data_IF_138372225758
#
_entry.id   IF_138372225758
#
_cell.length_a   1.000
_cell.length_b   1.000
_cell.length_c   1.000
_cell.angle_alpha   90.00
_cell.angle_beta   90.00
_cell.angle_gamma   90.00
#
_symmetry.space_group_name_H-M   'P 1'
#
loop_
_entity.id
_entity.type
_entity.pdbx_description
1 polymer ?
#
# COMPACT_ATOMS: atom_id res chain seq x y z
N UNK A 1 -1.75 -2.95 36.72
CA UNK A 1 -0.62 -1.89 37.30
C UNK A 1 0.00 -1.26 36.64
N UNK A 2 -0.16 0.52 36.90
CA UNK A 2 0.52 1.10 35.95
C UNK A 2 2.06 1.21 36.68
N UNK A 3 2.54 0.89 35.14
CA UNK A 3 4.08 1.42 34.64
C UNK A 3 3.98 2.43 34.39
N UNK A 4 4.62 3.75 35.26
CA UNK A 4 5.53 4.81 35.25
C UNK A 4 4.48 5.89 34.23
N UNK A 5 3.38 6.59 34.36
CA UNK A 5 3.46 7.80 33.97
C UNK A 5 3.69 8.54 33.03
N UNK A 6 3.32 7.73 31.52
CA UNK A 6 4.10 7.52 29.71
C UNK A 6 1.96 7.26 29.74
N UNK A 7 1.25 8.35 29.12
CA UNK A 7 -0.18 7.58 28.15
C UNK A 7 0.17 6.32 27.91
N UNK A 8 -0.15 5.32 27.93
CA UNK A 8 -0.01 3.99 27.50
C UNK A 8 -0.97 4.41 25.93
N UNK A 9 0.01 5.00 25.45
CA UNK A 9 -0.06 4.62 23.73
C UNK A 9 -0.22 3.60 23.16
N UNK A 10 -1.00 2.25 23.54
CA UNK A 10 -1.41 0.91 22.72
C UNK A 10 -1.93 1.37 21.56
N UNK A 11 -1.75 1.12 20.27
CA UNK A 11 -1.96 0.87 19.14
C UNK A 11 -3.24 -0.20 19.72
N UNK A 12 -4.47 -0.27 19.44
CA UNK A 12 -5.69 -1.24 19.80
C UNK A 12 -6.22 -1.71 18.65
N UNK A 13 -7.04 -2.79 18.35
CA UNK A 13 -7.80 -3.00 17.16
C UNK A 13 -9.31 -2.30 18.18
N UNK A 14 -10.12 -1.41 17.20
CA UNK A 14 -11.33 -0.69 17.78
C UNK A 14 -12.44 -1.51 16.93
N UNK A 15 -13.59 -2.03 17.15
CA UNK A 15 -14.38 -1.97 16.11
C UNK A 15 -15.81 -2.02 16.63
N UNK A 16 -16.30 -1.43 16.04
CA UNK A 16 -17.48 -0.19 16.37
C UNK A 16 -18.51 -0.78 15.49
N UNK A 17 -19.65 -1.52 15.23
CA UNK A 17 -21.00 -1.73 15.17
C UNK A 17 -21.50 -1.11 13.97
N UNK A 18 -21.98 -1.22 12.68
CA UNK A 18 -22.08 0.09 12.08
C UNK A 18 -23.13 -0.54 10.57
N UNK A 19 -23.99 0.03 10.67
CA UNK A 19 -25.76 -0.62 9.56
C UNK A 19 -25.11 0.92 8.51
N UNK A 20 -24.62 0.26 6.92
CA UNK A 20 -24.49 1.65 6.41
C UNK A 20 -25.68 1.57 5.61
N UNK A 21 -26.18 3.42 5.33
CA UNK A 21 -27.23 3.25 4.80
C UNK A 21 -27.39 4.29 3.23
N UNK A 22 -28.27 3.84 2.66
CA UNK A 22 -28.48 4.37 1.47
C UNK A 22 -27.22 3.94 0.26
N UNK A 23 -26.56 4.88 -0.29
CA UNK A 23 -25.61 4.12 -1.45
C UNK A 23 -24.20 4.12 -0.65
N UNK A 24 -24.10 3.68 0.85
CA UNK A 24 -22.73 2.80 1.71
C UNK A 24 -22.83 1.57 1.59
N UNK A 25 -24.26 0.75 0.98
CA UNK A 25 -24.10 -0.65 1.36
C UNK A 25 -23.75 -0.81 0.31
N UNK A 26 -24.25 -0.21 -0.87
CA UNK A 26 -23.33 -1.04 -1.95
C UNK A 26 -22.39 -0.59 -2.54
N UNK A 27 -21.79 0.66 -2.07
CA UNK A 27 -20.24 1.16 -2.14
C UNK A 27 -19.17 1.02 -1.03
N UNK A 28 -19.78 0.21 -0.19
CA UNK A 28 -19.21 0.00 1.53
C UNK A 28 -17.32 0.08 1.45
N UNK A 29 -16.85 -0.33 0.66
CA UNK A 29 -15.73 -0.48 0.73
C UNK A 29 -14.66 0.96 1.10
N UNK A 30 -15.71 2.65 0.55
CA UNK A 30 -15.40 3.95 0.53
C UNK A 30 -16.02 4.37 2.13
N UNK A 31 -16.46 3.54 3.00
CA UNK A 31 -16.61 3.88 4.69
C UNK A 31 -15.30 3.99 5.14
N UNK A 32 -15.06 5.05 5.69
CA UNK A 32 -13.90 6.00 6.57
C UNK A 32 -13.65 5.73 7.65
N UNK A 33 -12.96 5.78 8.56
CA UNK A 33 -12.87 5.92 9.76
C UNK A 33 -12.12 7.15 9.86
N UNK A 34 -12.33 8.58 11.18
CA UNK A 34 -11.42 9.49 10.90
C UNK A 34 -11.67 9.06 12.48
N UNK A 35 -10.23 9.74 12.73
CA UNK A 35 -10.09 10.27 14.11
C UNK A 35 -10.71 11.81 14.36
N UNK A 36 -10.68 11.90 16.03
CA UNK A 36 -11.27 13.16 15.87
C UNK A 36 -10.39 14.04 17.30
N UNK A 37 -10.00 14.84 16.74
CA UNK A 37 -8.98 15.76 17.49
C UNK A 37 -10.34 16.78 18.10
N UNK A 38 -9.35 17.15 19.73
CA UNK A 38 -10.02 17.98 20.53
C UNK A 38 -10.67 19.43 20.23
N UNK A 39 -9.80 19.54 18.84
CA UNK A 39 -10.80 20.91 18.05
C UNK A 39 -11.63 20.93 16.81
N UNK A 40 -12.28 19.18 17.08
CA UNK A 40 -12.97 18.91 15.80
C UNK A 40 -12.21 18.22 15.08
N UNK A 41 -11.56 18.71 14.42
CA UNK A 41 -10.76 18.19 13.18
C UNK A 41 -10.47 16.86 12.85
N UNK A 42 -11.22 16.15 11.50
CA UNK A 42 -11.19 14.74 11.58
C UNK A 42 -10.10 15.02 10.29
N UNK A 43 -8.90 13.50 10.81
CA UNK A 43 -8.32 12.86 10.01
C UNK A 43 -8.53 11.93 9.67
N UNK A 44 -8.59 11.09 8.36
CA UNK A 44 -8.66 9.91 7.66
C UNK A 44 -7.81 8.83 8.26
N UNK A 45 -7.96 7.69 8.93
CA UNK A 45 -7.46 7.03 9.29
C UNK A 45 -7.19 5.98 8.50
N UNK A 46 -6.52 5.64 7.86
CA UNK A 46 -6.37 4.70 6.24
C UNK A 46 -6.75 3.20 6.29
N UNK A 47 -6.21 2.60 7.86
CA UNK A 47 -6.09 1.18 7.94
C UNK A 47 -8.28 1.00 8.23
N UNK A 48 -8.45 1.44 8.61
CA UNK A 48 -10.12 1.99 8.74
C UNK A 48 -10.96 1.13 7.92
N UNK A 49 -12.11 0.06 7.89
CA UNK A 49 -12.24 -0.98 7.12
C UNK A 49 -13.19 -1.67 7.47
N UNK A 50 -14.54 -1.40 6.87
CA UNK A 50 -15.95 -1.77 7.01
C UNK A 50 -16.01 -3.60 6.23
N UNK A 51 -16.56 -4.11 7.56
CA UNK A 51 -16.92 -5.68 7.24
C UNK A 51 -18.03 -6.47 7.07
N UNK A 52 -18.65 -6.64 6.26
CA UNK A 52 -19.88 -6.74 5.29
C UNK A 52 -20.35 -7.82 6.34
N UNK A 53 -19.57 -8.71 6.78
CA UNK A 53 -20.04 -10.10 7.18
C UNK A 53 -20.54 -10.14 9.13
N UNK A 54 -19.63 -9.37 9.32
CA UNK A 54 -19.48 -9.11 10.78
C UNK A 54 -20.72 -7.70 11.01
N UNK A 55 -20.65 -6.61 10.35
CA UNK A 55 -21.46 -5.49 10.31
C UNK A 55 -20.68 -4.68 11.38
N UNK A 56 -19.35 -4.63 11.01
CA UNK A 56 -18.37 -3.66 12.07
C UNK A 56 -17.35 -2.91 11.07
N UNK A 57 -17.28 -1.73 11.45
CA UNK A 57 -15.90 -1.05 10.92
C UNK A 57 -14.82 -1.24 11.98
N UNK A 58 -13.87 -1.87 11.75
CA UNK A 58 -12.61 -1.39 12.66
C UNK A 58 -11.56 -0.99 11.77
N UNK A 59 -10.69 -0.35 13.57
CA UNK A 59 -9.73 0.46 12.54
C UNK A 59 -8.66 0.12 14.00
N UNK A 60 -6.94 0.31 13.48
CA UNK A 60 -5.86 0.20 14.50
C UNK A 60 -5.82 1.90 15.24
N UNK A 61 -5.74 1.82 16.27
CA UNK A 61 -5.86 3.19 16.33
C UNK A 61 -5.26 3.07 17.95
N UNK A 62 -5.06 4.73 18.41
CA UNK A 62 -5.12 4.65 19.95
C UNK A 62 -5.87 4.75 20.39
N UNK A 63 -6.27 3.75 22.14
CA UNK A 63 -6.86 3.62 22.68
C UNK A 63 -7.92 4.30 23.39
N UNK A 64 -7.20 5.66 23.41
CA UNK A 64 -7.79 7.15 23.97
C UNK A 64 -8.61 7.70 23.29
N UNK A 65 -8.24 7.63 21.86
CA UNK A 65 -8.81 8.39 20.14
C UNK A 65 -10.34 8.51 20.66
N UNK A 66 -10.91 9.23 19.90
CA UNK A 66 -12.31 9.70 19.03
C UNK A 66 -12.26 9.44 18.20
N UNK A 67 -12.77 8.69 17.60
CA UNK A 67 -13.32 7.81 16.31
C UNK A 67 -14.60 8.10 15.80
N UNK A 68 -14.87 8.42 14.32
CA UNK A 68 -15.98 8.74 13.51
C UNK A 68 -15.92 8.29 12.47
N UNK A 69 -16.90 7.56 12.19
CA UNK A 69 -17.21 6.67 10.87
C UNK A 69 -17.91 7.63 9.57
N UNK A 70 -17.54 7.77 8.73
CA UNK A 70 -17.83 8.02 7.67
C UNK A 70 -18.15 7.71 6.06
N UNK A 71 -18.77 8.29 5.04
CA UNK A 71 -18.69 7.78 4.06
C UNK A 71 -17.72 8.94 2.70
N UNK A 72 -16.72 8.29 2.23
CA UNK A 72 -16.01 9.27 0.88
C UNK A 72 -16.09 8.23 -0.39
N UNK A 73 -16.54 9.08 -1.18
CA UNK A 73 -16.10 8.13 -2.64
C UNK A 73 -15.50 9.33 -3.45
N UNK A 74 -14.04 8.90 -3.17
CA UNK A 74 -13.61 9.68 -4.47
C UNK A 74 -13.58 9.47 -5.87
N UNK A 75 -13.69 10.04 -7.36
CA UNK A 75 -13.37 9.47 -8.42
C UNK A 75 -12.54 9.87 -9.18
N UNK A 76 -12.33 9.83 -10.22
CA UNK A 76 -11.00 10.51 -11.69
C UNK A 76 -11.79 10.40 -12.46
N UNK A 77 -11.66 11.62 -13.77
CA UNK A 77 -12.39 11.59 -14.79
C UNK A 77 -11.38 10.46 -15.61
N UNK A 78 -10.24 10.63 -15.42
CA UNK A 78 -9.15 9.79 -16.54
C UNK A 78 -9.38 8.06 -16.07
N UNK A 79 -9.89 7.68 -15.16
CA UNK A 79 -9.76 6.27 -14.90
C UNK A 79 -11.16 5.85 -15.49
N UNK A 80 -12.10 6.47 -16.10
CA UNK A 80 -13.07 6.12 -17.21
C UNK A 80 -12.36 4.75 -17.80
N UNK A 81 -11.14 5.02 -19.08
CA UNK A 81 -10.49 4.56 -19.67
C UNK A 81 -9.79 3.32 -19.22
N UNK A 82 -9.84 3.00 -17.89
CA UNK A 82 -8.86 2.01 -17.25
C UNK A 82 -9.92 1.71 -16.28
N UNK A 83 -10.98 0.81 -17.01
CA UNK A 83 -12.18 -0.09 -15.82
C UNK A 83 -11.23 -0.71 -14.67
N UNK A 84 -10.62 -1.70 -15.25
CA UNK A 84 -9.64 -2.65 -14.57
C UNK A 84 -8.66 -2.21 -13.58
N UNK A 85 -8.72 -0.99 -12.80
CA UNK A 85 -8.58 -0.26 -11.92
C UNK A 85 -8.99 0.80 -11.44
N UNK A 86 -10.03 1.27 -12.01
CA UNK A 86 -11.04 2.60 -11.51
C UNK A 86 -11.68 2.01 -10.02
N UNK A 87 -11.77 0.57 -9.55
CA UNK A 87 -12.74 0.98 -8.37
C UNK A 87 -11.22 0.67 -7.80
N UNK A 88 -10.02 0.37 -7.69
CA UNK A 88 -8.72 -0.10 -6.61
C UNK A 88 -8.86 1.40 -6.37
N UNK A 89 -8.72 2.49 -7.12
CA UNK A 89 -8.08 3.98 -7.64
C UNK A 89 -9.21 4.51 -6.76
N UNK A 90 -10.51 4.40 -7.33
CA UNK A 90 -11.55 4.97 -6.14
C UNK A 90 -11.50 4.59 -4.30
N UNK A 91 -11.68 3.31 -4.35
CA UNK A 91 -11.13 2.48 -2.63
C UNK A 91 -9.91 3.74 -2.15
N UNK A 92 -9.06 2.81 -2.53
CA UNK A 92 -7.33 4.04 -2.27
C UNK A 92 -7.50 5.28 -1.74
N UNK A 93 -8.51 6.02 -3.02
CA UNK A 93 -8.33 7.05 -2.61
C UNK A 93 -9.04 7.94 -1.42
N UNK A 94 -9.94 7.27 -1.42
CA UNK A 94 -10.99 7.43 -0.28
C UNK A 94 -10.31 6.95 0.98
N UNK A 95 -9.76 6.22 1.35
CA UNK A 95 -8.47 5.99 2.53
C UNK A 95 -7.56 6.82 2.81
N UNK A 96 -7.30 7.88 1.47
CA UNK A 96 -6.21 8.97 1.78
C UNK A 96 -5.13 8.27 1.52
N UNK A 97 -4.65 6.71 0.91
CA UNK A 97 -3.94 5.86 0.51
C UNK A 97 -3.44 6.65 -0.51
N UNK A 98 -4.06 6.72 -1.54
CA UNK A 98 -3.10 7.54 -2.95
C UNK A 98 -4.20 8.88 -3.04
N UNK A 99 -3.11 9.19 -4.03
CA UNK A 99 -4.03 11.01 -4.37
C UNK A 99 -3.98 10.90 -6.02
N UNK A 100 -4.44 11.63 -6.40
CA UNK A 100 -5.05 12.50 -7.53
C UNK A 100 -3.55 13.50 -8.08
N UNK A 101 -3.30 13.22 -9.33
CA UNK A 101 -2.36 14.14 -9.69
C UNK A 101 -2.58 16.30 -9.75
N UNK A 102 -4.12 16.19 -9.58
CA UNK A 102 -5.01 17.06 -9.13
C UNK A 102 -6.31 16.34 -8.89
N UNK A 103 -7.24 17.43 -8.10
CA UNK A 103 -8.74 17.20 -7.77
C UNK A 103 -9.54 16.03 -8.92
N UNK A 104 -9.32 16.08 -10.09
CA UNK A 104 -9.94 15.72 -11.08
C UNK A 104 -9.11 13.78 -11.85
N UNK A 105 -8.00 14.29 -11.43
CA UNK A 105 -7.21 13.31 -12.50
C UNK A 105 -6.10 12.70 -11.41
N UNK A 106 -5.96 11.24 -12.05
CA UNK A 106 -5.00 10.30 -11.09
C UNK A 106 -3.99 10.38 -12.22
N UNK A 107 -4.07 10.41 -13.52
CA UNK A 107 -2.80 9.79 -14.09
C UNK A 107 -2.39 8.64 -13.80
N UNK A 108 -3.81 7.71 -14.59
CA UNK A 108 -3.09 6.29 -14.00
C UNK A 108 -1.80 5.36 -15.28
N UNK A 109 -1.56 5.93 -16.43
CA UNK A 109 -0.79 5.50 -16.70
C UNK A 109 0.70 6.23 -17.02
N UNK A 110 0.91 6.99 -15.73
CA UNK A 110 2.40 7.43 -15.42
C UNK A 110 2.96 6.54 -15.11
N UNK A 111 4.48 6.60 -15.22
CA UNK A 111 4.90 5.95 -14.20
C UNK A 111 5.29 6.37 -12.91
N UNK A 112 5.29 5.09 -11.85
CA UNK A 112 6.14 5.50 -10.67
C UNK A 112 7.20 5.40 -10.30
N UNK A 113 7.71 6.35 -9.18
CA UNK A 113 8.88 6.59 -8.90
C UNK A 113 9.37 5.08 -7.99
N UNK A 114 10.63 4.94 -7.59
CA UNK A 114 10.61 4.39 -6.73
C UNK A 114 10.76 4.59 -5.14
N UNK A 115 10.97 5.50 -5.02
CA UNK A 115 10.45 6.22 -3.97
C UNK A 115 8.82 6.67 -3.85
N UNK A 116 8.20 6.66 -4.28
CA UNK A 116 6.57 7.31 -4.39
C UNK A 116 5.80 5.72 -4.26
N UNK A 117 6.45 4.71 -4.72
CA UNK A 117 6.16 3.48 -5.04
C UNK A 117 6.06 2.61 -3.53
N UNK A 118 7.40 2.73 -2.69
CA UNK A 118 7.83 2.46 -1.12
C UNK A 118 7.43 3.14 -0.34
N UNK A 119 7.42 4.62 -0.34
CA UNK A 119 6.26 5.15 0.55
C UNK A 119 4.97 4.68 0.50
N UNK A 120 4.15 4.38 -0.40
CA UNK A 120 2.51 3.69 -0.38
C UNK A 120 2.98 2.73 -0.35
N UNK A 121 4.01 2.11 -0.48
CA UNK A 121 4.07 0.27 -0.03
C UNK A 121 3.88 0.72 2.02
N UNK A 122 4.74 0.86 2.59
CA UNK A 122 5.55 1.20 3.79
C UNK A 122 3.71 1.68 4.51
N UNK A 123 3.40 2.67 4.16
CA UNK A 123 2.54 3.39 4.40
C UNK A 123 1.04 2.52 4.64
N UNK A 124 0.27 1.91 3.20
CA UNK A 124 -0.43 1.24 3.37
C UNK A 124 -0.48 -0.46 4.36
N UNK A 125 0.83 -0.90 4.35
CA UNK A 125 1.11 -1.93 5.15
C UNK A 125 1.14 -1.79 6.60
N UNK A 126 1.24 -0.02 7.36
CA UNK A 126 1.75 0.54 8.21
C UNK A 126 2.79 -0.23 9.09
N UNK A 127 3.85 -0.41 8.49
CA UNK A 127 5.34 -0.35 9.15
C UNK A 127 5.97 0.61 9.33
N UNK A 128 6.15 -0.03 10.84
CA UNK A 128 7.14 1.11 11.77
C UNK A 128 8.63 0.24 12.25
N UNK A 129 9.88 1.28 12.20
CA UNK A 129 10.44 0.76 12.36
C UNK A 129 11.73 2.12 12.91
N UNK A 130 12.83 1.62 14.00
CA UNK A 130 13.22 2.56 14.84
C UNK A 130 13.99 3.01 13.59
N UNK A 131 14.28 4.34 13.15
CA UNK A 131 15.28 4.44 12.46
C UNK A 131 16.85 5.08 12.16
N UNK A 132 17.17 4.21 12.00
CA UNK A 132 19.37 4.94 12.24
C UNK A 132 19.70 4.91 10.83
N UNK A 133 19.59 6.48 10.46
CA UNK A 133 20.79 6.77 9.03
C UNK A 133 19.18 6.64 7.82
N UNK A 134 19.87 7.59 6.82
CA UNK A 134 19.10 6.89 5.15
C UNK A 134 20.59 6.64 4.55
N UNK A 135 20.12 6.47 2.73
CA UNK A 135 20.42 6.54 1.79
C UNK A 135 21.04 7.91 1.56
N UNK A 136 22.34 8.29 0.79
CA UNK A 136 22.94 9.52 0.61
C UNK A 136 22.42 10.64 -0.08
N UNK A 137 21.61 9.86 -1.37
CA UNK A 137 20.92 10.47 -1.98
C UNK A 137 19.59 10.94 -1.32
N UNK A 138 18.73 10.54 -0.24
CA UNK A 138 17.73 11.05 0.11
C UNK A 138 17.51 12.02 1.31
N UNK A 139 17.01 13.47 0.45
CA UNK A 139 17.20 14.66 1.18
C UNK A 139 16.44 14.70 2.13
N UNK A 140 16.46 15.19 3.59
CA UNK A 140 15.89 15.19 5.18
C UNK A 140 14.60 15.36 5.25
N UNK A 141 14.17 16.79 4.13
CA UNK A 141 13.19 17.20 4.06
C UNK A 141 12.48 16.20 2.53
N UNK A 142 12.57 15.41 2.36
CA UNK A 142 11.93 14.73 0.61
C UNK A 142 10.71 14.11 1.59
N UNK A 143 9.32 14.09 1.11
CA UNK A 143 8.44 13.61 1.56
C UNK A 143 8.22 12.18 1.41
N UNK A 144 8.79 11.43 1.28
CA UNK A 144 9.38 10.24 1.60
C UNK A 144 10.75 9.64 2.51
N UNK A 145 11.20 10.68 3.22
CA UNK A 145 12.58 10.07 3.52
C UNK A 145 12.35 9.04 4.77
N UNK A 146 11.27 9.80 5.94
CA UNK A 146 10.84 8.72 6.60
C UNK A 146 10.69 6.93 6.42
N UNK A 147 9.68 7.05 5.20
CA UNK A 147 9.25 5.65 4.75
C UNK A 147 10.60 4.61 4.22
N UNK A 148 11.17 5.67 3.48
CA UNK A 148 12.72 5.09 2.81
C UNK A 148 13.57 4.80 4.03
N UNK A 149 13.88 5.09 5.07
CA UNK A 149 14.50 4.94 6.02
C UNK A 149 13.76 3.56 6.97
N UNK A 150 12.54 3.63 7.26
CA UNK A 150 11.86 2.49 7.81
C UNK A 150 12.11 1.07 6.82
N UNK A 151 12.22 1.07 5.65
CA UNK A 151 12.17 0.26 5.16
C UNK A 151 13.47 -0.01 4.43
N UNK A 152 14.74 0.49 5.05
CA UNK A 152 16.16 0.29 5.00
C UNK A 152 16.15 -0.39 6.37
N UNK A 153 15.67 0.04 7.23
CA UNK A 153 15.85 -0.71 8.50
C UNK A 153 15.66 -2.10 8.95
N UNK A 154 14.07 -2.24 7.86
CA UNK A 154 13.32 -3.74 8.04
C UNK A 154 14.13 -4.68 7.06
N UNK A 155 14.88 -4.25 6.56
CA UNK A 155 15.57 -4.65 5.22
C UNK A 155 14.90 -5.06 4.14
N UNK A 156 13.70 -4.66 3.75
CA UNK A 156 12.95 -4.07 2.61
C UNK A 156 13.57 -4.18 1.21
N UNK A 157 14.84 -2.63 1.66
CA UNK A 157 15.46 -2.47 0.31
C UNK A 157 16.50 -2.35 0.94
N UNK A 158 18.44 -2.43 -0.08
CA UNK A 158 19.23 -3.08 -0.05
C UNK A 158 20.24 -1.73 -0.59
N UNK A 159 19.24 -0.40 -1.65
CA UNK A 159 19.77 0.29 -2.46
C UNK A 159 20.51 -0.08 -3.55
N UNK A 160 21.14 0.17 -4.32
CA UNK A 160 22.02 -0.08 -5.46
C UNK A 160 23.41 0.23 -5.58
N UNK A 161 23.95 -0.23 -4.57
CA UNK A 161 24.92 0.24 -4.53
C UNK A 161 25.68 1.84 -3.89
N UNK A 162 26.48 2.11 -2.91
CA UNK A 162 27.72 3.30 -2.87
C UNK A 162 26.27 3.94 -1.92
N UNK A 163 25.75 3.27 -1.07
CA UNK A 163 24.81 3.67 -0.48
C UNK A 163 24.27 4.59 -0.62
N UNK A 164 23.17 4.50 -2.02
CA UNK A 164 22.82 5.24 -2.85
C UNK A 164 20.93 4.03 -2.76
N UNK A 165 20.03 4.85 -3.26
CA UNK A 165 18.81 4.81 -3.62
C UNK A 165 18.21 5.08 -5.07
N UNK A 166 18.49 5.90 -5.60
CA UNK A 166 17.83 6.54 -7.00
C UNK A 166 16.06 7.03 -6.63
N UNK A 167 16.32 7.81 -5.51
CA UNK A 167 14.52 8.20 -5.28
C UNK A 167 13.30 8.43 -6.65
N UNK A 168 14.12 8.88 -7.54
CA UNK A 168 13.43 9.47 -8.90
C UNK A 168 13.40 8.54 -10.01
N UNK A 169 13.83 7.62 -9.95
CA UNK A 169 14.41 6.42 -10.77
C UNK A 169 12.87 5.95 -11.00
N UNK A 170 12.27 5.33 -12.17
CA UNK A 170 11.35 4.91 -12.47
C UNK A 170 11.36 3.13 -11.88
N UNK A 171 10.36 2.85 -11.06
CA UNK A 171 10.35 1.41 -10.65
C UNK A 171 10.27 0.42 -11.85
N UNK A 172 10.79 -0.61 -11.85
CA UNK A 172 11.07 -2.07 -12.63
C UNK A 172 10.17 -2.64 -11.63
N UNK A 173 8.68 -3.80 -12.54
CA UNK A 173 7.96 -4.67 -11.98
C UNK A 173 8.67 -5.80 -11.50
N UNK A 174 9.84 -6.11 -11.65
CA UNK A 174 10.60 -7.01 -10.96
C UNK A 174 11.05 -6.51 -9.74
N UNK A 175 11.70 -5.15 -9.57
CA UNK A 175 11.82 -4.20 -8.01
C UNK A 175 11.06 -3.76 -7.45
N UNK A 176 9.47 -3.90 -8.21
CA UNK A 176 8.57 -3.76 -7.14
C UNK A 176 7.95 -4.84 -6.61
N UNK A 177 7.91 -5.66 -7.31
CA UNK A 177 7.45 -7.18 -6.70
C UNK A 177 8.35 -7.72 -5.62
N UNK A 178 9.91 -7.41 -5.67
CA UNK A 178 10.74 -7.81 -4.16
C UNK A 178 10.36 -6.90 -3.57
N UNK A 179 9.99 -5.51 -3.21
CA UNK A 179 9.58 -4.71 -2.26
C UNK A 179 8.37 -4.99 -2.33
N UNK A 180 7.61 -5.78 -2.52
CA UNK A 180 6.21 -6.08 -2.11
C UNK A 180 6.18 -7.47 -1.14
N UNK A 181 7.16 -8.16 -1.62
CA UNK A 181 6.75 -9.58 -0.80
C UNK A 181 7.84 -9.50 0.42
N UNK A 182 8.89 -8.80 0.32
CA UNK A 182 9.46 -8.62 1.82
C UNK A 182 8.43 -7.83 2.63
N UNK A 183 8.04 -6.83 1.95
CA UNK A 183 7.36 -6.16 3.04
C UNK A 183 6.16 -6.93 3.18
N UNK A 184 5.33 -7.42 2.85
CA UNK A 184 4.60 -8.54 3.26
C UNK A 184 5.21 -9.63 4.30
N UNK A 185 6.40 -10.29 4.32
CA UNK A 185 7.26 -11.16 5.45
C UNK A 185 7.22 -10.09 6.50
N UNK A 186 7.51 -8.99 6.45
CA UNK A 186 7.76 -7.86 7.45
C UNK A 186 6.42 -7.68 8.26
N UNK A 187 5.47 -7.80 7.85
CA UNK A 187 3.70 -7.20 8.19
C UNK A 187 3.00 -8.62 8.56
N UNK A 188 4.10 -9.63 8.37
CA UNK A 188 3.56 -11.19 9.37
C UNK A 188 2.50 -11.41 8.47
N UNK A 189 2.49 -11.10 7.19
CA UNK A 189 1.77 -11.93 6.08
C UNK A 189 2.35 -12.55 4.93
N UNK A 190 3.10 -13.29 5.02
CA UNK A 190 4.37 -13.67 4.40
C UNK A 190 3.31 -14.82 3.16
N UNK A 191 3.67 -14.04 2.21
CA UNK A 191 2.87 -14.77 0.65
C UNK A 191 3.56 -16.62 1.00
N UNK A 192 1.95 -17.01 0.09
CA UNK A 192 3.09 -18.70 0.00
C UNK A 192 4.28 -18.62 -1.42
N UNK A 193 4.78 -19.53 -1.21
CA UNK A 193 5.90 -19.56 -1.43
C UNK A 193 6.15 -20.51 -2.71
N UNK A 194 6.49 -19.37 -3.82
CA UNK A 194 6.68 -20.13 -5.56
C UNK A 194 7.67 -20.36 -5.50
N UNK A 195 7.73 -20.98 -7.17
CA UNK A 195 8.39 -21.72 -7.60
C UNK A 195 8.36 -21.41 -8.86
N UNK A 196 9.32 -22.64 -9.90
CA UNK A 196 9.72 -22.06 -11.52
C UNK A 196 8.16 -22.63 -11.86
N UNK A 197 7.33 -23.37 -11.95
CA UNK A 197 6.37 -23.95 -12.46
C UNK A 197 5.64 -22.97 -12.35
N UNK A 198 5.23 -21.78 -11.55
CA UNK A 198 4.47 -20.82 -11.41
C UNK A 198 4.40 -19.88 -12.49
N UNK A 199 5.86 -19.97 -13.06
CA UNK A 199 6.43 -18.93 -13.75
C UNK A 199 6.56 -19.53 -15.83
N UNK A 200 5.83 -20.73 -15.45
CA UNK A 200 5.60 -21.40 -16.94
C UNK A 200 5.17 -21.38 -17.96
N UNK A 201 4.24 -20.66 -17.60
CA UNK A 201 2.85 -20.00 -18.44
C UNK A 201 3.22 -18.15 -19.07
N UNK A 202 4.66 -17.82 -18.84
CA UNK A 202 4.78 -16.76 -18.90
C UNK A 202 5.93 -16.40 -19.79
N UNK A 203 6.37 -16.23 -21.19
CA UNK A 203 6.60 -16.32 -22.20
C UNK A 203 8.02 -15.46 -22.10
N UNK A 204 8.10 -14.34 -21.00
CA UNK A 204 9.14 -13.65 -20.73
C UNK A 204 9.78 -14.01 -19.32
N UNK A 205 9.67 -15.14 -18.92
CA UNK A 205 9.91 -15.79 -17.13
C UNK A 205 11.65 -15.65 -17.53
N UNK A 206 12.30 -15.85 -18.25
CA UNK A 206 13.90 -16.10 -18.84
C UNK A 206 14.46 -14.73 -18.31
N UNK A 207 13.83 -13.39 -18.77
CA UNK A 207 14.07 -11.79 -18.32
C UNK A 207 13.59 -11.62 -16.68
N UNK A 208 13.44 -12.41 -15.72
CA UNK A 208 12.96 -11.97 -14.66
C UNK A 208 14.73 -11.84 -13.89
N UNK A 209 14.89 -11.16 -13.63
CA UNK A 209 16.81 -11.48 -12.78
C UNK A 209 16.62 -12.19 -11.74
N UNK A 210 17.71 -13.02 -11.72
CA UNK A 210 17.87 -13.87 -10.29
C UNK A 210 17.15 -13.77 -9.20
N UNK A 211 17.87 -12.45 -8.47
CA UNK A 211 17.55 -11.79 -7.10
C UNK A 211 15.83 -11.73 -6.96
N UNK A 212 14.68 -11.58 -8.18
CA UNK A 212 13.71 -11.47 -7.99
C UNK A 212 12.94 -12.50 -8.06
N UNK A 213 13.32 -13.64 -8.81
CA UNK A 213 12.69 -14.94 -9.44
C UNK A 213 11.88 -15.23 -8.32
N UNK A 214 12.12 -15.98 -7.33
CA UNK A 214 11.13 -15.88 -5.91
C UNK A 214 10.20 -15.20 -5.37
N UNK A 215 10.42 -14.17 -5.62
CA UNK A 215 9.50 -12.84 -5.10
C UNK A 215 8.34 -13.06 -6.12
N UNK A 216 8.67 -13.28 -7.68
CA UNK A 216 8.17 -12.78 -8.72
C UNK A 216 7.09 -14.09 -8.74
N UNK A 217 7.60 -15.43 -8.64
CA UNK A 217 7.30 -16.53 -8.72
C UNK A 217 5.91 -16.69 -7.29
N UNK A 218 6.09 -15.94 -6.09
CA UNK A 218 5.39 -16.13 -5.10
C UNK A 218 3.88 -14.86 -5.02
N UNK A 219 4.79 -13.77 -5.79
CA UNK A 219 3.35 -13.23 -5.43
C UNK A 219 2.46 -13.49 -6.79
N UNK A 220 2.67 -13.89 -7.78
CA UNK A 220 1.72 -14.81 -9.02
C UNK A 220 1.19 -15.70 -8.56
N UNK A 221 1.64 -16.70 -7.48
CA UNK A 221 0.89 -17.84 -7.17
C UNK A 221 -0.26 -17.29 -5.95
N UNK A 222 0.16 -16.20 -5.08
CA UNK A 222 -1.00 -15.55 -4.13
C UNK A 222 -1.83 -14.95 -5.17
N UNK A 223 -1.97 -14.65 -6.51
CA UNK A 223 -2.49 -14.12 -7.31
C UNK A 223 -2.44 -12.33 -7.51
N UNK A 224 -1.76 -12.30 -6.20
CA UNK A 224 -1.11 -10.26 -5.80
C UNK A 224 -0.88 -9.95 -7.51
N UNK A 225 -0.45 -10.48 -8.35
CA UNK A 225 0.41 -10.16 -10.05
C UNK A 225 -0.52 -11.35 -10.85
N UNK A 226 -1.13 -10.92 -11.65
CA UNK A 226 -1.64 -12.20 -13.11
C UNK A 226 -1.00 -11.78 -13.79
N UNK A 227 0.19 -10.74 -14.41
CA UNK A 227 0.98 -10.78 -15.42
C UNK A 227 -0.27 -10.09 -16.21
N UNK A 228 0.15 -9.58 -17.59
CA UNK A 228 -0.38 -8.98 -18.83
C UNK A 228 -0.57 -9.97 -20.27
N UNK A 229 -1.55 -11.05 -20.22
CA UNK A 229 -1.60 -12.52 -20.64
C UNK A 229 -0.83 -13.25 -20.40
N UNK A 230 0.55 -13.30 -21.47
CA UNK A 230 1.49 -14.51 -21.38
C UNK A 230 2.69 -13.47 -21.02
N UNK A 231 2.81 -12.73 -20.49
CA UNK A 231 3.66 -11.64 -20.03
C UNK A 231 4.34 -11.36 -18.52
N UNK A 232 5.35 -11.38 -17.82
CA UNK A 232 4.89 -10.52 -16.45
C UNK A 232 5.92 -9.09 -16.93
N UNK A 233 6.71 -9.05 -17.91
CA UNK A 233 7.29 -8.17 -18.05
C UNK A 233 7.62 -7.11 -17.02
N UNK A 234 8.93 -8.33 -16.65
CA UNK A 234 9.67 -8.13 -15.33
C UNK A 234 10.59 -6.48 -15.39
N UNK A 235 10.90 -6.95 -16.13
CA UNK A 235 12.37 -5.38 -16.63
C UNK A 235 11.46 -4.22 -17.08
N UNK A 236 9.81 -3.93 -17.37
CA UNK A 236 8.82 -2.95 -17.79
C UNK A 236 9.06 -2.30 -16.31
N UNK A 237 8.61 -0.53 -16.69
CA UNK A 237 8.07 0.19 -15.51
C UNK A 237 7.00 0.17 -15.23
N UNK A 238 6.47 0.38 -13.52
CA UNK A 238 5.44 0.39 -12.93
C UNK A 238 4.31 1.35 -13.22
N UNK A 239 3.46 1.55 -13.62
CA UNK A 239 2.44 2.54 -13.79
C UNK A 239 1.78 2.88 -12.27
N UNK A 240 1.06 4.05 -12.21
CA UNK A 240 0.02 4.52 -11.32
C UNK A 240 -0.70 3.31 -10.92
N UNK A 241 -1.56 3.02 -11.86
CA UNK A 241 -2.94 1.93 -12.11
C UNK A 241 -2.16 0.90 -11.88
N UNK A 242 -1.48 0.17 -11.45
CA UNK A 242 -0.90 -1.49 -11.31
C UNK A 242 -0.55 -1.13 -9.93
N UNK A 243 0.02 -0.10 -9.79
CA UNK A 243 0.17 0.37 -8.11
C UNK A 243 -0.83 0.38 -7.21
N UNK A 244 -2.03 0.90 -7.51
CA UNK A 244 -3.41 1.34 -6.88
C UNK A 244 -3.92 -0.33 -7.10
N UNK A 245 -3.76 -1.13 -7.97
CA UNK A 245 -4.25 -2.79 -8.35
C UNK A 245 -3.61 -3.00 -7.04
N UNK A 246 -2.06 -3.39 -7.29
CA UNK A 246 -1.32 -3.95 -5.92
C UNK A 246 -1.87 -3.67 -4.86
N UNK A 247 -1.59 -2.51 -4.19
CA UNK A 247 -1.91 -1.86 -2.55
C UNK A 247 -3.60 -2.29 -2.49
N UNK A 248 -4.26 -2.40 -2.91
CA UNK A 248 -5.91 -2.60 -3.10
C UNK A 248 -5.86 -4.04 -2.50
N UNK A 249 -5.10 -5.35 -3.12
CA UNK A 249 -5.15 -5.89 -2.74
C UNK A 249 -4.18 -6.32 -1.38
N UNK A 250 -3.16 -5.45 -1.51
CA UNK A 250 -2.50 -5.68 -0.17
C UNK A 250 -3.28 -5.22 1.11
N UNK A 251 -4.02 -4.32 0.91
CA UNK A 251 -5.00 -3.21 1.74
C UNK A 251 -6.33 -4.18 2.48
N UNK A 252 -6.72 -4.98 1.38
CA UNK A 252 -8.17 -6.40 1.86
C UNK A 252 -7.58 -7.21 2.25
N UNK A 253 -6.45 -7.44 2.90
CA UNK A 253 -5.70 -8.87 3.44
C UNK A 253 -5.26 -8.43 4.64
#
# INVERSE_FOLDING_TARGET
>A
MLQEGKPVNADIQIAIAYKPVGNEAADYEHIVVYQVAKNGSLTIVSNGRYNKETGKVTVNGMANGTYAIGFVKKTFEDTAKHKWAEKQISVLASKNIIRGTSETTYSPQKNITRADFLKLLVNTLELKADINGNFDDIAANAHYYNEVAIAKALGIISGLGNNKFEPSSQISRQDMMVMVEKALQIAGKPGVEGNNEDLQRFNDADKIASYARNSVASLIKEGIITGDGSKINPTGKTTRAETAVILYKLYNR
#
